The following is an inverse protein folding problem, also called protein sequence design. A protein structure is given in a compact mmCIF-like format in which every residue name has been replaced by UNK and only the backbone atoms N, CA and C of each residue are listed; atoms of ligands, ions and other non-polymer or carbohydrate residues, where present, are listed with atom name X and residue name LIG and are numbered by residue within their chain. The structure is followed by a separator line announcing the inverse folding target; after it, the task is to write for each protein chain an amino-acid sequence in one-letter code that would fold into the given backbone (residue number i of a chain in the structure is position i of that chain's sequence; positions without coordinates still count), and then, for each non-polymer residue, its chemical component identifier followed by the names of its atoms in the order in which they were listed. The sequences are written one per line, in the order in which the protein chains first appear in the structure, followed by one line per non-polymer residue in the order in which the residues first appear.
data_IF_174530986151
#
_entry.id   IF_174530986151
#
_cell.length_a   1.000
_cell.length_b   1.000
_cell.length_c   1.000
_cell.angle_alpha   90.00
_cell.angle_beta   90.00
_cell.angle_gamma   90.00
#
_symmetry.space_group_name_H-M   'P 1'
#
loop_
_entity.id
_entity.type
_entity.pdbx_description
1 polymer ?
#
# COMPACT_ATOMS: atom_id res chain seq x y z
N UNK A 1 -14.45 -4.82 3.16
CA UNK A 1 -14.35 -3.60 4.50
C UNK A 1 -13.37 -4.07 5.62
N UNK A 2 -12.38 -3.64 6.38
CA UNK A 2 -11.89 -3.37 7.30
C UNK A 2 -12.11 -3.19 8.66
N UNK A 3 -12.89 -2.20 8.40
CA UNK A 3 -13.04 -1.09 9.89
C UNK A 3 -13.63 0.25 9.88
N UNK A 4 -14.74 0.35 8.79
CA UNK A 4 -15.53 1.82 8.30
C UNK A 4 -16.32 1.88 9.45
N UNK A 5 -16.55 2.81 10.10
CA UNK A 5 -17.50 3.29 11.19
C UNK A 5 -19.28 3.22 10.49
N UNK A 6 -19.64 2.12 10.99
CA UNK A 6 -21.35 1.79 11.14
C UNK A 6 -21.50 0.96 9.97
N UNK A 7 -22.82 0.70 10.49
CA UNK A 7 -23.04 -0.75 9.41
C UNK A 7 -22.67 -0.67 7.90
N UNK A 8 -22.47 -1.84 7.34
CA UNK A 8 -22.13 -2.09 5.61
C UNK A 8 -23.05 -2.56 4.83
N UNK A 9 -23.64 -1.85 4.49
CA UNK A 9 -24.94 -2.34 3.54
C UNK A 9 -24.37 -2.28 1.72
N UNK A 10 -23.78 -3.52 1.47
CA UNK A 10 -22.94 -3.27 -0.16
C UNK A 10 -24.49 -3.03 -1.31
N UNK A 11 -25.42 -2.79 -0.62
CA UNK A 11 -26.90 -2.99 -2.00
C UNK A 11 -26.27 -2.02 -3.09
N UNK A 12 -25.45 -0.86 -2.59
CA UNK A 12 -24.79 0.00 -3.50
C UNK A 12 -23.93 -1.08 -5.23
N UNK A 13 -23.65 -1.95 -4.92
CA UNK A 13 -22.65 -3.21 -5.69
C UNK A 13 -23.72 -3.43 -7.03
N UNK A 14 -22.53 -3.10 -8.28
CA UNK A 14 -23.49 -3.48 -9.28
C UNK A 14 -23.11 -5.64 -9.65
N UNK A 15 -23.76 -6.48 -10.35
CA UNK A 15 -23.93 -7.83 -10.25
C UNK A 15 -22.04 -8.16 -10.92
N UNK A 16 -21.23 -8.59 -10.29
CA UNK A 16 -20.07 -9.01 -11.05
C UNK A 16 -19.09 -8.30 -9.62
N UNK A 17 -19.39 -7.61 -9.12
CA UNK A 17 -18.99 -6.51 -7.78
C UNK A 17 -18.40 -7.83 -6.56
N UNK A 18 -17.69 -7.52 -6.05
CA UNK A 18 -17.04 -8.70 -4.80
C UNK A 18 -16.68 -7.10 -3.29
N UNK A 19 -17.72 -7.91 -2.41
CA UNK A 19 -17.48 -6.56 -0.74
C UNK A 19 -17.07 -8.16 -0.25
N UNK A 20 -16.00 -7.97 0.83
CA UNK A 20 -16.03 -8.85 1.89
C UNK A 20 -15.81 -8.10 2.79
N UNK A 21 -16.97 -8.32 3.54
CA UNK A 21 -17.10 -7.80 5.28
C UNK A 21 -15.93 -8.46 6.04
N UNK A 22 -15.00 -7.81 6.52
CA UNK A 22 -13.45 -7.83 7.35
C UNK A 22 -13.32 -7.45 8.03
N UNK A 23 -14.83 -6.43 8.93
CA UNK A 23 -14.91 -5.51 9.78
C UNK A 23 -13.69 -5.91 10.88
N UNK A 24 -13.05 -5.65 11.44
CA UNK A 24 -12.36 -6.07 13.08
C UNK A 24 -12.91 -4.98 13.63
N UNK A 25 -13.58 -3.74 13.66
CA UNK A 25 -14.29 -3.09 14.51
C UNK A 25 -14.74 -1.77 13.79
N UNK A 26 -15.58 -0.48 14.54
CA UNK A 26 -16.09 0.43 13.51
C UNK A 26 -15.02 1.77 13.77
N UNK A 27 -13.86 1.07 13.26
CA UNK A 27 -13.08 2.44 12.93
C UNK A 27 -11.83 2.73 14.13
N UNK A 28 -10.61 2.68 13.96
CA UNK A 28 -9.57 3.00 14.44
C UNK A 28 -9.98 4.26 16.26
N UNK A 29 -8.79 3.68 17.04
CA UNK A 29 -8.85 4.76 18.08
C UNK A 29 -7.99 5.45 17.17
N UNK A 30 -8.33 7.24 18.06
CA UNK A 30 -7.50 8.34 18.03
C UNK A 30 -5.67 8.47 18.01
N UNK A 31 -4.92 8.17 17.31
CA UNK A 31 -3.94 8.03 17.14
C UNK A 31 -3.22 9.42 18.02
N UNK A 32 -3.33 10.27 17.64
CA UNK A 32 -3.48 11.59 18.70
C UNK A 32 -3.33 11.71 19.98
N UNK A 33 -4.00 10.56 20.67
CA UNK A 33 -4.73 10.39 21.90
C UNK A 33 -4.12 8.94 22.67
N UNK A 34 -3.77 8.02 21.98
CA UNK A 34 -3.54 6.97 22.23
C UNK A 34 -3.06 5.82 20.88
N UNK A 35 -2.95 4.78 21.09
CA UNK A 35 -3.40 3.61 20.16
C UNK A 35 -4.38 3.31 19.08
N UNK A 36 -3.84 3.58 17.76
CA UNK A 36 -5.01 3.26 16.92
C UNK A 36 -5.94 2.25 17.16
N UNK A 37 -5.39 1.02 17.71
CA UNK A 37 -5.72 -0.29 17.76
C UNK A 37 -5.09 -1.51 18.96
N UNK A 38 -6.14 -2.06 19.36
CA UNK A 38 -5.25 -3.24 20.33
C UNK A 38 -3.65 -3.91 19.21
N UNK A 39 -3.10 -4.91 19.70
CA UNK A 39 -2.40 -5.67 19.24
C UNK A 39 -3.08 -6.81 18.22
N UNK A 40 -3.87 -7.30 19.09
CA UNK A 40 -4.90 -8.57 18.72
C UNK A 40 -5.83 -7.88 17.54
N UNK A 41 -6.38 -6.35 17.34
CA UNK A 41 -6.75 -5.96 16.50
C UNK A 41 -6.10 -5.73 15.05
N UNK A 42 -4.87 -5.44 15.47
CA UNK A 42 -4.06 -5.09 14.25
C UNK A 42 -3.49 -6.60 13.52
N UNK A 43 -3.27 -7.63 14.64
CA UNK A 43 -2.71 -8.72 14.13
C UNK A 43 -4.40 -9.85 13.31
N UNK A 44 -5.44 -9.58 13.60
CA UNK A 44 -6.63 -9.63 12.90
C UNK A 44 -6.93 -8.54 11.76
N UNK A 45 -6.15 -7.67 11.65
CA UNK A 45 -6.41 -6.93 10.15
C UNK A 45 -5.74 -7.67 9.06
N UNK A 46 -4.71 -7.29 9.63
CA UNK A 46 -3.56 -8.48 8.56
C UNK A 46 -4.33 -10.15 8.13
N UNK A 47 -4.37 -10.85 9.32
CA UNK A 47 -5.02 -12.20 8.88
C UNK A 47 -6.08 -11.93 7.64
N UNK A 48 -7.31 -10.63 8.41
CA UNK A 48 -8.18 -10.69 7.47
C UNK A 48 -7.86 -10.48 5.90
N UNK A 49 -6.83 -8.99 5.96
CA UNK A 49 -6.59 -9.26 4.41
C UNK A 49 -5.87 -10.51 3.72
N UNK A 50 -5.03 -10.85 4.84
CA UNK A 50 -4.73 -12.54 3.64
C UNK A 50 -5.90 -13.18 3.61
N UNK A 51 -6.78 -13.86 4.56
CA UNK A 51 -8.18 -14.09 4.12
C UNK A 51 -8.74 -13.62 2.91
N UNK A 52 -8.71 -12.80 2.42
CA UNK A 52 -8.87 -11.77 1.27
C UNK A 52 -8.78 -12.12 0.10
N UNK A 53 -7.42 -12.71 0.25
CA UNK A 53 -6.59 -12.85 -0.74
C UNK A 53 -6.30 -13.99 -1.00
N UNK A 54 -6.64 -15.44 -0.51
CA UNK A 54 -6.97 -16.80 -0.27
C UNK A 54 -8.14 -16.94 -0.80
N UNK A 55 -9.07 -16.35 -0.50
CA UNK A 55 -10.32 -16.64 -1.03
C UNK A 55 -10.68 -16.17 -2.88
N UNK A 56 -10.11 -15.01 -3.23
CA UNK A 56 -9.86 -14.64 -4.20
C UNK A 56 -8.97 -15.37 -5.57
N UNK A 57 -7.86 -15.94 -4.38
CA UNK A 57 -6.94 -16.61 -5.56
C UNK A 57 -7.30 -17.99 -6.28
N UNK A 58 -8.37 -18.55 -5.21
CA UNK A 58 -8.94 -20.11 -5.77
C UNK A 58 -9.44 -19.96 -7.19
N UNK A 59 -9.59 -18.44 -7.71
CA UNK A 59 -10.65 -18.30 -8.59
C UNK A 59 -9.46 -17.65 -10.29
N UNK A 60 -7.73 -18.45 -9.73
CA UNK A 60 -6.86 -17.98 -10.68
C UNK A 60 -6.70 -16.92 -10.54
N UNK A 61 -5.51 -16.22 -10.28
CA UNK A 61 -4.95 -14.90 -10.38
C UNK A 61 -3.52 -14.84 -10.52
N UNK A 62 -2.81 -14.56 -11.61
CA UNK A 62 -1.87 -14.14 -12.06
C UNK A 62 -0.90 -12.68 -11.70
N UNK A 63 -1.41 -11.75 -11.46
CA UNK A 63 -1.15 -10.31 -10.29
C UNK A 63 -2.68 -9.91 -9.80
N UNK A 64 -1.99 -8.87 -8.42
CA UNK A 64 -2.77 -8.13 -7.47
C UNK A 64 -2.35 -7.14 -7.56
N UNK A 65 -3.37 -6.08 -7.60
CA UNK A 65 -2.83 -4.39 -7.14
C UNK A 65 -3.35 -4.37 -5.52
N UNK A 66 -2.95 -3.39 -5.15
CA UNK A 66 -3.62 -2.68 -3.60
C UNK A 66 -4.15 -1.59 -4.49
N UNK A 67 -4.99 -1.21 -3.09
CA UNK A 67 -5.67 0.15 -3.30
C UNK A 67 -6.34 0.72 -1.82
N UNK A 68 -6.96 2.02 -1.51
CA UNK A 68 -7.40 1.99 0.18
C UNK A 68 -8.46 3.08 -0.42
N UNK A 69 -9.56 2.80 0.90
CA UNK A 69 -10.29 4.12 0.84
C UNK A 69 -10.45 4.43 2.45
N UNK A 70 -10.55 5.55 2.54
CA UNK A 70 -10.43 6.20 4.14
C UNK A 70 -10.34 7.54 4.36
N UNK A 71 -11.01 8.12 5.16
CA UNK A 71 -11.06 9.22 5.42
C UNK A 71 -9.74 9.64 6.78
N UNK A 72 -8.77 10.82 5.89
CA UNK A 72 -7.57 11.04 6.70
C UNK A 72 -6.46 9.99 7.36
N UNK A 73 -6.74 8.93 6.33
CA UNK A 73 -5.95 7.94 6.29
C UNK A 73 -4.23 7.86 5.91
N UNK A 74 -4.29 9.09 5.35
CA UNK A 74 -2.52 9.55 4.92
C UNK A 74 -1.74 10.11 6.02
N UNK A 75 -2.77 10.60 7.16
CA UNK A 75 -2.23 10.82 8.78
C UNK A 75 -1.12 10.08 9.47
N UNK A 76 -2.10 8.36 9.48
CA UNK A 76 -1.59 7.03 9.72
C UNK A 76 -0.54 7.01 8.95
N UNK A 77 -0.58 6.43 7.70
CA UNK A 77 0.42 6.15 6.86
C UNK A 77 1.62 6.66 6.65
N UNK A 78 1.52 8.00 6.94
CA UNK A 78 2.68 8.91 7.40
C UNK A 78 3.20 8.72 8.46
N UNK A 79 2.63 8.28 9.77
CA UNK A 79 2.97 8.12 11.05
C UNK A 79 4.00 6.73 10.82
N UNK A 80 3.40 5.64 10.43
CA UNK A 80 3.80 4.29 10.08
C UNK A 80 4.88 4.47 9.14
N UNK A 81 5.29 5.34 8.04
CA UNK A 81 6.32 5.43 7.36
C UNK A 81 7.79 6.04 8.36
N UNK A 82 7.35 7.36 9.22
CA UNK A 82 7.91 7.65 9.85
C UNK A 82 8.92 6.75 10.77
N UNK A 83 7.61 5.85 11.40
CA UNK A 83 8.45 5.02 12.20
C UNK A 83 8.77 3.70 12.36
N UNK A 84 8.70 3.39 10.66
CA UNK A 84 9.47 2.37 10.19
C UNK A 84 10.52 2.81 9.44
N UNK A 85 10.68 4.16 9.14
CA UNK A 85 11.76 4.51 8.78
C UNK A 85 13.32 5.35 9.18
N UNK A 86 12.37 6.20 10.01
CA UNK A 86 13.55 6.91 11.37
C UNK A 86 13.27 8.21 10.04
N UNK A 87 12.63 8.33 9.10
CA UNK A 87 11.96 9.56 8.37
C UNK A 87 11.59 10.93 8.93
N UNK A 88 11.80 12.04 8.83
CA UNK A 88 11.11 13.29 9.90
C UNK A 88 9.81 13.35 9.05
N UNK A 89 8.87 13.79 10.19
CA UNK A 89 7.40 13.88 9.79
C UNK A 89 7.35 15.18 8.42
N UNK A 90 7.97 16.31 8.23
CA UNK A 90 8.29 17.43 7.71
C UNK A 90 8.42 16.83 6.36
N UNK A 91 9.38 15.71 6.21
CA UNK A 91 10.40 15.04 4.87
C UNK A 91 8.75 14.06 4.55
N UNK A 92 7.64 13.53 5.34
CA UNK A 92 6.71 12.65 4.94
C UNK A 92 5.43 13.24 4.44
N UNK A 93 5.03 14.08 5.49
CA UNK A 93 4.03 14.50 4.93
C UNK A 93 3.64 15.56 3.79
N UNK A 94 2.57 15.31 3.34
CA UNK A 94 1.94 15.47 1.93
C UNK A 94 0.54 16.73 2.25
N UNK A 95 0.28 17.60 1.20
CA UNK A 95 -1.10 18.01 1.08
C UNK A 95 -2.22 17.21 1.53
N UNK A 96 -1.99 15.88 1.20
CA UNK A 96 -3.79 15.28 0.71
C UNK A 96 -4.85 15.59 0.10
N UNK A 97 -5.65 15.32 0.62
CA UNK A 97 -6.70 16.40 -0.56
C UNK A 97 -6.64 17.83 -0.71
N UNK A 98 -5.61 18.51 -0.61
CA UNK A 98 -5.59 19.72 -0.99
C UNK A 98 -5.68 20.94 0.16
N UNK A 99 -4.58 20.53 1.36
CA UNK A 99 -4.14 21.42 2.21
C UNK A 99 -3.46 22.52 1.89
N UNK A 100 -3.82 23.40 2.49
CA UNK A 100 -2.93 25.18 2.61
C UNK A 100 -1.67 24.43 3.59
N UNK A 101 -0.64 25.91 3.51
CA UNK A 101 0.25 25.51 4.02
C UNK A 101 -0.14 25.85 5.85
N UNK A 102 -1.31 26.13 6.38
CA UNK A 102 -1.71 26.32 7.65
C UNK A 102 -1.94 24.82 8.15
N UNK A 103 -2.61 24.30 6.80
CA UNK A 103 -3.04 22.73 7.55
C UNK A 103 -2.24 21.82 7.38
N UNK A 104 -1.11 21.83 6.25
CA UNK A 104 0.46 21.10 5.92
C UNK A 104 1.05 21.21 7.42
N UNK A 105 1.16 22.40 8.04
CA UNK A 105 1.80 22.51 9.52
C UNK A 105 1.10 21.83 10.12
N UNK A 106 0.03 22.10 10.78
CA UNK A 106 -0.47 21.53 11.35
C UNK A 106 -0.93 20.08 11.46
N UNK A 107 -0.73 19.32 10.06
CA UNK A 107 -0.70 17.76 9.86
C UNK A 107 0.81 17.38 10.33
N UNK A 108 1.74 17.96 10.18
CA UNK A 108 3.15 17.76 10.47
C UNK A 108 3.13 17.84 12.67
N UNK A 109 2.93 18.63 12.71
CA UNK A 109 2.59 18.63 14.18
C UNK A 109 1.61 17.59 14.98
N UNK A 110 0.67 16.87 14.13
CA UNK A 110 0.14 15.67 14.52
C UNK A 110 0.82 14.80 14.38
N UNK A 111 1.37 14.50 13.25
CA UNK A 111 2.04 13.57 12.88
C UNK A 111 3.42 13.24 14.22
N UNK A 112 4.07 14.85 14.48
CA UNK A 112 5.03 14.15 15.34
C UNK A 112 4.40 14.06 16.82
N UNK A 113 3.13 14.79 17.50
CA UNK A 113 2.53 14.23 19.06
C UNK A 113 2.15 13.00 18.80
N UNK A 114 1.73 12.41 17.53
CA UNK A 114 1.52 10.89 17.04
C UNK A 114 2.32 9.48 17.60
N UNK A 115 3.77 10.06 17.20
CA UNK A 115 4.81 9.69 17.78
C UNK A 115 5.25 9.80 18.76
N UNK A 116 5.11 10.73 19.12
CA UNK A 116 5.88 11.03 20.85
C UNK A 116 4.64 10.31 21.82
N UNK A 117 3.96 10.51 21.50
CA UNK A 117 2.42 9.68 22.44
C UNK A 117 2.32 7.91 22.50
N UNK A 118 2.68 7.54 21.59
CA UNK A 118 2.73 6.00 21.04
C UNK A 118 3.81 5.67 21.22
N UNK A 119 4.91 6.01 21.10
CA UNK A 119 6.33 5.45 20.99
C UNK A 119 6.39 4.48 20.26
N UNK A 120 6.11 4.60 18.95
CA UNK A 120 6.24 2.94 18.26
C UNK A 120 7.75 2.32 18.05
N UNK A 121 7.92 1.21 18.38
CA UNK A 121 9.24 0.35 18.25
C UNK A 121 9.29 0.12 16.99
N UNK A 122 10.23 0.42 15.80
CA UNK A 122 10.99 0.15 14.35
C UNK A 122 10.65 -1.21 14.58
N UNK A 123 11.36 -1.83 15.69
CA UNK A 123 11.55 -3.51 15.93
C UNK A 123 10.76 -4.35 15.66
N UNK A 124 8.98 -3.78 16.02
CA UNK A 124 8.19 -4.45 16.09
C UNK A 124 7.51 -3.70 15.42
N UNK A 125 6.87 -4.48 13.89
CA UNK A 125 6.23 -3.80 12.89
C UNK A 125 4.62 -3.60 13.18
N UNK A 126 4.47 -4.88 14.11
CA UNK A 126 3.15 -4.97 14.21
C UNK A 126 2.69 -4.34 15.30
N UNK A 127 3.57 -3.92 16.04
CA UNK A 127 3.63 -2.94 17.36
C UNK A 127 2.95 -1.31 16.54
N UNK A 128 3.55 -1.19 15.34
CA UNK A 128 3.72 0.09 14.92
C UNK A 128 2.75 0.23 14.20
N UNK A 129 2.24 -0.57 13.38
CA UNK A 129 0.87 -0.89 13.21
C UNK A 129 -0.66 -0.52 14.23
N UNK A 130 -0.19 -1.32 14.99
CA UNK A 130 -1.21 -1.53 16.42
C UNK A 130 -1.32 -0.01 17.07
N UNK A 131 -0.23 0.81 17.11
CA UNK A 131 -0.55 2.02 17.58
C UNK A 131 -0.46 3.32 16.22
N UNK A 132 0.07 3.51 15.55
CA UNK A 132 -0.30 4.10 15.05
C UNK A 132 -0.76 4.25 13.70
N UNK A 133 -0.89 3.27 13.07
CA UNK A 133 -1.78 2.52 11.59
C UNK A 133 -3.29 2.72 11.86
N UNK A 134 -3.84 1.75 10.39
CA UNK A 134 -5.16 1.62 10.40
C UNK A 134 -5.58 0.52 9.84
N UNK A 135 -6.71 0.10 10.28
CA UNK A 135 -7.29 -0.86 9.88
C UNK A 135 -6.90 -1.49 8.07
N UNK A 136 -7.09 -0.16 7.19
CA UNK A 136 -7.18 -1.13 6.05
C UNK A 136 -5.72 -1.15 5.59
N UNK A 137 -4.21 -0.24 6.41
CA UNK A 137 -3.65 -0.72 6.50
C UNK A 137 -2.72 -1.97 6.66
N UNK A 138 -3.50 -2.37 7.73
CA UNK A 138 -3.34 -4.20 8.26
C UNK A 138 -3.63 -4.74 7.09
N UNK A 139 -5.27 -4.43 6.47
CA UNK A 139 -5.70 -5.43 5.09
C UNK A 139 -5.04 -5.31 3.88
N UNK A 140 -4.19 -4.14 3.74
CA UNK A 140 -3.82 -4.24 2.46
C UNK A 140 -2.15 -4.71 2.53
N UNK A 141 -1.65 -4.83 3.92
CA UNK A 141 -0.59 -5.81 4.70
C UNK A 141 -1.05 -7.03 4.01
N UNK A 142 -1.67 -7.84 4.85
CA UNK A 142 -2.12 -8.83 4.58
C UNK A 142 -2.53 -9.32 3.39
N UNK A 143 -3.29 -8.64 2.29
CA UNK A 143 -3.59 -8.82 0.52
C UNK A 143 -2.15 -8.91 0.54
N UNK A 144 -0.75 -7.92 0.40
CA UNK A 144 0.68 -8.29 0.37
C UNK A 144 1.02 -9.25 0.41
N UNK A 145 1.14 -9.58 2.10
CA UNK A 145 1.73 -10.71 2.44
C UNK A 145 1.47 -11.94 1.63
N UNK A 146 0.07 -12.26 1.17
CA UNK A 146 -0.83 -13.31 0.56
C UNK A 146 -0.68 -13.70 -0.59
N UNK A 147 -0.29 -12.63 -1.70
CA UNK A 147 0.58 -12.57 -2.73
C UNK A 147 1.97 -12.90 -2.96
N UNK A 148 2.75 -12.31 -2.22
CA UNK A 148 4.04 -12.78 -1.92
C UNK A 148 4.57 -14.57 -1.62
N UNK A 149 3.46 -14.81 -0.75
CA UNK A 149 3.83 -16.19 0.08
C UNK A 149 3.35 -17.00 -0.93
N UNK A 150 2.36 -16.31 -1.95
CA UNK A 150 1.80 -17.31 -3.20
C UNK A 150 2.54 -17.39 -4.62
N UNK A 151 3.98 -16.31 -4.75
CA UNK A 151 4.53 -15.73 -5.84
C UNK A 151 3.88 -15.15 -6.90
N UNK A 152 2.79 -14.60 -6.22
CA UNK A 152 1.76 -13.91 -7.43
C UNK A 152 2.49 -12.49 -7.17
N UNK A 153 2.77 -11.78 -8.48
CA UNK A 153 3.20 -9.60 -7.99
C UNK A 153 1.94 -9.15 -7.90
N UNK A 154 2.43 -8.57 -6.59
CA UNK A 154 1.90 -7.28 -6.46
C UNK A 154 2.08 -6.15 -6.78
N UNK A 155 1.17 -5.44 -7.66
CA UNK A 155 1.78 -3.75 -7.89
C UNK A 155 0.89 -2.90 -6.63
N UNK A 156 2.46 -2.29 -6.21
CA UNK A 156 1.53 -1.22 -5.34
C UNK A 156 1.09 0.32 -5.38
N UNK A 157 0.16 0.47 -5.21
CA UNK A 157 -0.84 1.95 -5.70
C UNK A 157 -0.04 3.09 -4.96
N UNK A 158 -0.78 3.97 -4.32
CA UNK A 158 -0.13 5.62 -3.87
C UNK A 158 0.35 5.69 -2.44
N UNK A 159 0.32 6.18 -2.01
CA UNK A 159 1.14 6.35 -0.62
C UNK A 159 0.99 5.78 0.39
N UNK A 160 -0.37 5.34 0.73
CA UNK A 160 -1.14 4.59 1.69
C UNK A 160 -0.59 3.09 1.48
N UNK A 161 -1.13 2.87 0.59
CA UNK A 161 -0.36 1.29 0.15
C UNK A 161 1.34 1.01 -0.41
N UNK A 162 1.33 1.81 -0.14
CA UNK A 162 3.70 2.10 -0.21
C UNK A 162 3.35 1.63 1.66
N UNK A 163 2.72 2.76 2.41
CA UNK A 163 2.93 2.30 4.29
C UNK A 163 2.57 1.11 4.37
N UNK A 164 1.81 -0.01 3.44
CA UNK A 164 0.99 -0.64 3.67
C UNK A 164 2.70 -2.27 3.22
N UNK A 165 2.93 -1.60 2.14
CA UNK A 165 4.05 -2.46 1.48
C UNK A 165 5.00 -2.77 2.52
N UNK A 166 5.29 -0.83 2.64
CA UNK A 166 6.70 -0.89 3.69
C UNK A 166 6.10 -1.41 5.08
N UNK A 167 5.17 -1.82 5.92
CA UNK A 167 5.10 -2.70 7.02
C UNK A 167 5.05 -4.04 6.47
N UNK A 168 4.59 -4.75 5.79
CA UNK A 168 4.80 -5.86 5.10
C UNK A 168 6.34 -6.54 4.85
N UNK A 169 7.25 -5.47 4.14
CA UNK A 169 8.45 -5.86 3.75
C UNK A 169 9.19 -5.30 5.42
N UNK A 170 8.82 -5.22 6.44
CA UNK A 170 9.29 -4.71 7.84
C UNK A 170 8.80 -6.46 8.68
N UNK A 171 7.78 -6.65 8.07
CA UNK A 171 7.21 -8.03 8.40
C UNK A 171 8.56 -9.30 7.81
N UNK A 172 8.42 -9.19 6.73
CA UNK A 172 8.77 -10.27 6.06
C UNK A 172 9.97 -9.52 4.44
N UNK A 173 10.79 -9.50 4.97
CA UNK A 173 11.65 -8.55 3.90
C UNK A 173 11.84 -9.36 2.38
N UNK A 174 11.94 -10.43 2.45
CA UNK A 174 11.45 -11.39 1.08
C UNK A 174 10.31 -10.74 0.27
N UNK A 175 9.76 -10.16 0.69
CA UNK A 175 8.43 -9.72 -0.04
C UNK A 175 8.63 -8.81 -0.85
N UNK A 176 9.46 -8.09 -0.69
CA UNK A 176 10.14 -7.11 -1.81
C UNK A 176 9.87 -7.28 -3.26
N UNK A 177 10.66 -8.52 -3.03
CA UNK A 177 10.85 -9.60 -4.22
C UNK A 177 9.70 -9.23 -5.54
N UNK A 178 8.41 -9.64 -4.68
CA UNK A 178 7.33 -9.65 -5.51
C UNK A 178 6.38 -8.07 -5.62
N UNK A 179 6.92 -7.01 -5.46
CA UNK A 179 6.56 -5.49 -5.30
C UNK A 179 6.89 -4.44 -6.62
N UNK A 180 6.13 -4.48 -7.27
CA UNK A 180 6.11 -3.57 -8.45
C UNK A 180 5.29 -1.93 -7.71
N UNK A 181 6.51 -1.31 -7.96
CA UNK A 181 5.41 0.36 -7.58
C UNK A 181 5.07 0.80 -8.88
N UNK A 182 3.65 1.27 -8.74
CA UNK A 182 3.00 0.85 -10.09
C UNK A 182 2.81 2.81 -10.36
N UNK A 183 2.67 3.51 -9.66
CA UNK A 183 3.13 4.92 -10.01
C UNK A 183 3.57 5.61 -8.48
N UNK A 184 4.21 7.04 -9.18
CA UNK A 184 4.78 7.59 -8.13
C UNK A 184 3.40 9.19 -8.02
N UNK A 185 2.72 8.69 -6.89
CA UNK A 185 2.07 9.05 -6.29
C UNK A 185 2.58 10.96 -6.22
N UNK A 186 1.87 11.86 -5.67
CA UNK A 186 1.88 13.65 -5.52
C UNK A 186 2.01 13.80 -4.21
N UNK A 187 1.96 13.21 -3.71
CA UNK A 187 2.63 13.00 -2.11
C UNK A 187 3.78 13.04 -2.06
N UNK A 188 4.01 13.93 -1.13
CA UNK A 188 5.71 14.44 -1.16
C UNK A 188 6.58 13.19 -0.73
N UNK A 189 5.70 12.62 0.80
CA UNK A 189 6.62 11.61 1.09
C UNK A 189 7.17 10.20 0.36
N UNK A 190 6.00 9.62 -0.82
CA UNK A 190 5.53 8.58 -1.52
C UNK A 190 7.03 8.53 -2.43
N UNK A 191 7.88 8.78 -2.73
CA UNK A 191 9.10 9.07 -3.37
C UNK A 191 9.84 8.92 -2.30
N UNK A 192 10.35 9.18 -1.23
CA UNK A 192 10.91 9.01 -0.32
C UNK A 192 11.35 7.70 0.38
N UNK A 193 9.57 7.33 0.38
CA UNK A 193 9.30 5.40 0.56
C UNK A 193 9.76 4.96 -0.28
N UNK A 194 9.39 5.14 -1.51
CA UNK A 194 9.86 4.09 -3.04
C UNK A 194 11.35 3.74 -3.09
N UNK A 195 12.08 5.34 -2.64
CA UNK A 195 13.28 5.20 -2.64
C UNK A 195 14.06 3.70 -1.42
N UNK A 196 13.36 4.19 -0.12
CA UNK A 196 13.79 2.99 1.12
C UNK A 196 13.58 2.17 1.00
N UNK A 197 12.35 1.63 0.44
CA UNK A 197 12.47 -0.16 -0.60
C UNK A 197 12.81 -0.30 -1.21
N UNK A 198 13.58 0.85 -1.92
CA UNK A 198 14.46 0.33 -3.27
C UNK A 198 13.49 -0.24 -4.43
N UNK A 199 12.53 0.53 -4.51
CA UNK A 199 11.01 0.33 -5.74
C UNK A 199 11.39 1.93 -6.30
N UNK A 200 11.33 1.22 -8.21
CA UNK A 200 11.42 2.34 -9.10
C UNK A 200 9.60 2.31 -9.56
N UNK A 201 9.09 3.47 -9.77
CA UNK A 201 7.66 3.49 -10.03
C UNK A 201 7.41 3.41 -11.44
N UNK A 202 6.83 2.66 -11.96
CA UNK A 202 6.69 1.90 -13.79
C UNK A 202 5.94 3.24 -14.02
N UNK A 203 4.94 4.51 -13.11
CA UNK A 203 4.36 5.54 -14.10
C UNK A 203 4.53 6.83 -13.00
N UNK A 204 4.97 8.11 -13.59
CA UNK A 204 4.37 9.21 -12.76
C UNK A 204 3.78 10.19 -13.72
N UNK A 205 2.53 10.75 -13.30
CA UNK A 205 1.68 10.82 -14.08
C UNK A 205 0.87 11.69 -13.07
N UNK A 206 1.46 12.39 -11.69
CA UNK A 206 0.69 13.50 -10.95
C UNK A 206 -0.47 13.25 -10.30
N UNK A 207 -0.25 11.63 -10.43
CA UNK A 207 -1.93 11.10 -9.22
C UNK A 207 -1.82 10.89 -7.99
N UNK A 208 -2.92 11.50 -7.49
CA UNK A 208 -2.90 11.67 -5.80
C UNK A 208 -4.46 10.97 -5.42
N UNK A 209 -5.27 9.74 -6.15
CA UNK A 209 -6.57 9.91 -6.13
C UNK A 209 -6.55 8.30 -4.61
N UNK A 210 -5.35 7.61 -4.84
CA UNK A 210 -5.62 6.35 -4.37
C UNK A 210 -6.94 5.05 -5.06
N UNK A 211 -6.64 4.79 -4.08
CA UNK A 211 -8.31 3.72 -4.98
C UNK A 211 -7.75 2.40 -5.83
N UNK A 212 -6.45 2.60 -5.51
CA UNK A 212 -5.75 1.36 -6.42
C UNK A 212 -5.71 1.91 -7.85
N UNK A 213 -6.27 3.08 -8.07
CA UNK A 213 -5.94 3.46 -9.93
C UNK A 213 -4.64 3.85 -10.30
N UNK A 214 -3.61 3.99 -9.65
CA UNK A 214 -2.36 3.94 -10.38
C UNK A 214 -1.61 2.12 -10.30
N UNK A 215 -2.37 1.30 -9.63
CA UNK A 215 -1.81 -0.21 -9.74
C UNK A 215 -3.07 -0.40 -11.04
N UNK A 216 -4.35 0.01 -11.06
CA UNK A 216 -4.94 -0.44 -12.50
C UNK A 216 -3.98 -0.26 -14.02
N UNK A 217 -3.68 0.98 -13.34
CA UNK A 217 -2.84 1.85 -15.15
C UNK A 217 -1.57 1.12 -14.86
N UNK A 218 -1.00 -0.07 -13.51
CA UNK A 218 0.30 0.22 -14.03
C UNK A 218 0.17 -1.65 -14.37
N UNK A 219 -1.14 -2.08 -14.05
CA UNK A 219 -1.35 -3.92 -15.20
C UNK A 219 -0.88 -3.60 -16.44
N UNK A 220 -1.02 -2.55 -17.27
CA UNK A 220 -0.67 -2.78 -18.67
C UNK A 220 0.73 -3.00 -18.89
N UNK A 221 1.30 -2.17 -18.17
CA UNK A 221 2.64 -1.64 -18.41
C UNK A 221 3.71 -3.26 -17.93
N UNK A 222 3.14 -4.08 -16.82
CA UNK A 222 3.49 -5.50 -16.84
C UNK A 222 3.39 -6.47 -17.78
N UNK A 223 2.36 -6.38 -18.39
CA UNK A 223 1.35 -7.21 -18.75
C UNK A 223 1.96 -6.98 -20.44
N UNK A 224 2.32 -5.35 -20.72
CA UNK A 224 3.22 -5.24 -21.98
C UNK A 224 4.41 -5.99 -21.88
N UNK A 225 5.31 -5.78 -20.71
CA UNK A 225 6.81 -6.59 -20.54
C UNK A 225 6.29 -8.18 -20.65
N UNK A 226 5.33 -8.39 -20.47
CA UNK A 226 4.92 -10.09 -20.23
C UNK A 226 4.89 -10.27 -21.89
N UNK A 227 4.48 -9.90 -22.95
CA UNK A 227 4.26 -9.77 -23.70
C UNK A 227 5.46 -9.89 -24.79
N UNK A 228 6.09 -8.98 -24.52
CA UNK A 228 7.22 -8.72 -24.82
C UNK A 228 8.32 -9.39 -25.08
N UNK A 229 8.19 -10.61 -23.90
CA UNK A 229 9.33 -11.75 -23.54
C UNK A 229 8.70 -12.79 -24.34
N UNK A 230 7.26 -13.12 -24.46
CA UNK A 230 6.70 -14.29 -24.80
C UNK A 230 6.30 -14.19 -26.30
N UNK A 231 5.80 -12.84 -26.69
CA UNK A 231 5.65 -13.04 -28.42
C UNK A 231 6.37 -12.52 -29.24
N UNK A 232 7.39 -11.60 -28.92
CA UNK A 232 8.29 -10.38 -29.93
C UNK A 232 9.24 -11.67 -30.39
N UNK A 233 9.41 -11.78 -31.64
CA UNK A 233 10.43 -12.89 -32.61
C UNK A 233 12.08 -12.85 -31.98
N UNK A 234 13.02 -13.61 -31.69
CA UNK A 234 13.74 -13.48 -31.15
C UNK A 234 14.71 -12.99 -32.82
N UNK A 235 16.22 -12.18 -32.64
CA UNK A 235 16.76 -12.04 -33.56
C UNK A 235 16.77 -13.20 -35.07
N UNK A 236 16.79 -14.40 -34.90
CA UNK A 236 17.16 -15.59 -35.28
C UNK A 236 15.63 -15.80 -36.14
N UNK A 237 14.39 -15.89 -35.24
CA UNK A 237 13.06 -16.29 -35.77
C UNK A 237 12.76 -14.42 -36.41
N UNK A 238 13.48 -13.77 -36.82
CA UNK A 238 13.12 -12.60 -37.03
C UNK A 238 13.76 -12.60 -38.58
N UNK A 239 14.75 -13.19 -38.36
CA UNK A 239 16.12 -12.96 -40.07
C UNK A 239 16.57 -12.09 -39.92
N UNK A 240 16.68 -11.37 -38.70
CA UNK A 240 17.62 -10.02 -38.38
C UNK A 240 19.11 -10.80 -37.93
N UNK A 241 20.28 -10.46 -38.83
CA UNK A 241 21.40 -10.71 -38.59
C UNK A 241 22.44 -10.08 -37.35
N UNK A 242 22.68 -11.11 -37.14
CA UNK A 242 23.98 -10.20 -35.88
C UNK A 242 25.34 -9.64 -35.92
N UNK A 243 25.01 -9.08 -37.13
CA UNK A 243 26.37 -7.76 -37.46
C UNK A 243 26.42 -6.55 -36.49
N UNK A 244 27.25 -6.59 -34.85
CA UNK A 244 27.30 -5.80 -34.32
C UNK A 244 27.81 -4.65 -34.51
N UNK A 245 27.20 -3.43 -34.85
CA UNK A 245 27.36 -1.96 -35.64
C UNK A 245 26.71 -1.17 -34.43
N UNK A 246 28.08 -0.81 -33.24
CA UNK A 246 27.93 -0.30 -32.24
C UNK A 246 29.04 -0.28 -31.14
#
# INVERSE_FOLDING_TARGET
DFGVKGETDPSWLSAGDRFYDKKVTQGTGNIAKGPAMTREEAQEAIIKGLEVFEQERKRGIDMIGTGDMGIANTTPSAAVICALTGLRPDEIAGRGTGLDDEGLRKKIEVIRKVLDINRPDPSDPLGVLAKVGGFEIGGICGWILGGATERVPVVVDGFISTAAALLAVSLEPKVKDYLFAGHLSDEKGHRKTLQYLGLKPLLDLNMRLGEGTGAALAFHIVEAGVKILAQMATFEGAGVSRESTR
#
